data_IF_910959658989
#
_entry.id   IF_910959658989
#
_cell.length_a   1.000
_cell.length_b   1.000
_cell.length_c   1.000
_cell.angle_alpha   90.00
_cell.angle_beta   90.00
_cell.angle_gamma   90.00
#
_symmetry.space_group_name_H-M   'P 1'
#
loop_
_entity.id
_entity.type
_entity.pdbx_description
1 polymer ?
#
# COMPACT_ATOMS: atom_id res chain seq x y z
N UNK A 1 31.43 -9.26 3.13
CA UNK A 1 31.54 -8.74 1.52
C UNK A 1 30.58 -8.10 0.63
N UNK A 2 30.91 -6.91 -0.22
CA UNK A 2 29.62 -6.44 -1.03
C UNK A 2 29.33 -7.31 -2.26
N UNK A 3 28.87 -7.66 -2.52
CA UNK A 3 28.59 -8.90 -3.82
C UNK A 3 28.39 -7.60 -4.98
N UNK A 4 29.79 -6.97 -5.48
CA UNK A 4 29.19 -6.27 -7.11
C UNK A 4 29.57 -7.05 -8.16
N UNK A 5 28.23 -7.33 -8.97
CA UNK A 5 28.32 -6.49 -10.24
C UNK A 5 27.04 -7.66 -11.06
N UNK A 6 27.07 -9.43 -10.37
CA UNK A 6 26.15 -9.83 -11.53
C UNK A 6 25.38 -10.93 -10.29
N UNK A 7 23.87 -10.61 -10.69
CA UNK A 7 22.98 -11.20 -10.27
C UNK A 7 22.80 -12.80 -10.68
N UNK A 8 22.55 -13.65 -9.71
CA UNK A 8 21.90 -15.11 -10.17
C UNK A 8 20.65 -15.58 -10.30
N UNK A 9 20.62 -16.11 -11.44
CA UNK A 9 19.51 -17.65 -11.67
C UNK A 9 18.51 -17.35 -10.66
N UNK A 10 19.35 -17.91 -9.24
CA UNK A 10 18.73 -18.20 -8.25
C UNK A 10 18.14 -16.72 -7.01
N UNK A 11 18.76 -15.69 -7.23
CA UNK A 11 18.37 -14.70 -6.40
C UNK A 11 17.06 -14.04 -7.90
N UNK A 12 17.25 -14.46 -9.15
CA UNK A 12 16.57 -13.61 -9.89
C UNK A 12 14.45 -14.20 -9.60
N UNK A 13 15.11 -15.51 -9.78
CA UNK A 13 13.63 -16.11 -9.35
C UNK A 13 13.40 -16.17 -7.69
N UNK A 14 14.23 -16.11 -6.97
CA UNK A 14 13.57 -15.57 -5.59
C UNK A 14 12.86 -14.16 -5.68
N UNK A 15 13.60 -13.39 -6.14
CA UNK A 15 13.61 -11.99 -6.32
C UNK A 15 11.94 -11.79 -6.80
N UNK A 16 12.09 -12.60 -7.84
CA UNK A 16 10.27 -12.72 -8.42
C UNK A 16 9.40 -13.69 -7.57
N UNK A 17 9.43 -14.54 -7.31
CA UNK A 17 8.44 -15.15 -6.09
C UNK A 17 8.76 -14.37 -4.83
N UNK A 18 8.90 -13.08 -4.56
CA UNK A 18 9.22 -12.46 -3.16
C UNK A 18 8.50 -11.17 -3.66
N UNK A 19 8.42 -10.66 -5.09
CA UNK A 19 7.18 -9.48 -5.96
C UNK A 19 6.37 -10.25 -6.09
N UNK A 20 5.82 -11.42 -6.68
CA UNK A 20 4.52 -12.24 -6.27
C UNK A 20 4.06 -12.11 -5.34
N UNK A 21 4.65 -11.95 -4.18
CA UNK A 21 3.88 -12.04 -3.09
C UNK A 21 3.31 -11.21 -2.42
N UNK A 22 3.88 -9.84 -3.06
CA UNK A 22 3.48 -8.33 -2.79
C UNK A 22 4.64 -7.86 -1.69
N UNK A 23 5.52 -8.68 -1.58
CA UNK A 23 6.83 -8.39 -0.69
C UNK A 23 7.41 -6.78 -1.19
N UNK A 24 7.84 -5.49 -0.35
CA UNK A 24 8.43 -4.71 -1.19
C UNK A 24 9.80 -4.90 -0.76
N UNK A 25 10.66 -4.03 -1.68
CA UNK A 25 12.04 -4.02 -1.38
C UNK A 25 12.78 -3.98 -0.14
N UNK A 26 11.86 -2.72 0.91
CA UNK A 26 12.52 -2.98 1.80
C UNK A 26 12.06 -4.15 2.90
N UNK A 27 11.00 -4.72 2.91
CA UNK A 27 10.34 -6.22 3.42
C UNK A 27 11.56 -6.90 2.81
N UNK A 28 12.25 -7.23 1.40
CA UNK A 28 12.60 -8.43 1.43
C UNK A 28 14.29 -8.09 2.10
N UNK A 29 14.89 -7.11 2.23
CA UNK A 29 16.08 -6.62 2.71
C UNK A 29 16.00 -6.89 4.41
N UNK A 30 14.85 -6.15 5.12
CA UNK A 30 14.44 -6.45 6.25
C UNK A 30 14.50 -7.95 6.72
N UNK A 31 14.31 -8.79 6.02
CA UNK A 31 13.82 -9.79 5.96
C UNK A 31 14.94 -10.65 5.45
N UNK A 32 16.11 -10.28 5.03
CA UNK A 32 17.67 -11.09 4.56
C UNK A 32 17.41 -11.73 3.66
N UNK A 33 16.07 -12.25 2.69
CA UNK A 33 15.65 -13.23 1.79
C UNK A 33 17.14 -13.18 0.32
N UNK A 34 17.53 -11.67 0.67
CA UNK A 34 18.70 -11.39 -0.35
C UNK A 34 19.73 -11.21 -0.27
N UNK A 35 20.82 -11.95 0.36
CA UNK A 35 21.76 -11.55 1.30
C UNK A 35 22.91 -10.88 0.51
N UNK A 36 23.54 -9.78 1.15
CA UNK A 36 24.55 -9.05 0.46
C UNK A 36 23.77 -8.09 -0.72
N UNK A 37 22.84 -7.82 -0.75
CA UNK A 37 22.12 -7.52 -1.43
C UNK A 37 21.26 -6.27 -0.94
N UNK A 38 21.84 -4.53 -1.44
CA UNK A 38 20.99 -3.52 -0.74
C UNK A 38 19.57 -3.26 -1.14
N UNK A 39 18.87 -2.33 -0.53
CA UNK A 39 17.72 -2.07 -1.31
C UNK A 39 17.79 -1.17 -2.57
N UNK A 40 18.55 -0.86 -2.38
CA UNK A 40 18.60 0.01 -3.80
C UNK A 40 19.35 -1.43 -5.30
N UNK A 41 20.14 -1.94 -4.75
CA UNK A 41 20.14 -3.47 -5.81
C UNK A 41 19.10 -3.78 -6.22
N UNK A 42 17.89 -4.09 -5.06
CA UNK A 42 16.86 -5.02 -5.10
C UNK A 42 15.92 -3.77 -5.98
N UNK A 43 15.90 -2.52 -5.81
CA UNK A 43 14.88 -2.07 -6.54
C UNK A 43 14.99 -1.79 -7.72
N UNK A 44 16.90 -1.32 -8.18
CA UNK A 44 17.61 -1.30 -9.67
C UNK A 44 16.75 -2.98 -10.54
N UNK A 45 17.07 -3.39 -9.64
CA UNK A 45 16.67 -4.93 -10.53
C UNK A 45 15.73 -5.32 -10.69
N UNK A 46 14.37 -5.26 -9.23
CA UNK A 46 13.49 -5.41 -9.92
C UNK A 46 12.58 -4.29 -11.01
N UNK A 47 13.54 -3.38 -11.19
CA UNK A 47 12.71 -2.60 -12.74
C UNK A 47 13.48 -2.49 -14.26
N UNK A 48 14.57 -3.76 -13.65
CA UNK A 48 15.15 -4.47 -15.41
C UNK A 48 14.39 -5.44 -15.37
N UNK A 49 14.46 -6.42 -14.09
CA UNK A 49 13.45 -7.23 -14.70
C UNK A 49 12.58 -7.15 -15.27
N UNK A 50 11.24 -5.88 -14.74
CA UNK A 50 9.94 -5.10 -15.15
C UNK A 50 9.01 -5.89 -13.96
N UNK A 51 9.72 -6.77 -12.84
CA UNK A 51 8.80 -6.89 -11.88
C UNK A 51 8.53 -5.69 -11.06
N UNK A 52 7.97 -4.70 -11.56
CA UNK A 52 7.07 -3.92 -10.85
C UNK A 52 6.23 -4.37 -9.65
N UNK A 53 6.32 -4.35 -8.92
CA UNK A 53 4.59 -4.22 -8.07
C UNK A 53 3.58 -3.52 -9.06
N UNK A 54 2.79 -4.62 -10.00
CA UNK A 54 1.57 -3.35 -10.63
C UNK A 54 1.06 -2.31 -9.52
N UNK A 55 0.92 -1.34 -10.05
CA UNK A 55 0.27 -0.32 -9.39
C UNK A 55 -0.84 -0.76 -9.12
N UNK A 56 -0.86 -0.89 -7.24
CA UNK A 56 -2.42 -1.34 -6.99
C UNK A 56 -3.01 -0.48 -7.13
N UNK A 57 -4.13 -0.80 -8.14
CA UNK A 57 -5.31 -0.03 -7.84
C UNK A 57 -6.01 0.31 -6.85
N UNK A 58 -6.41 1.50 -6.67
CA UNK A 58 -7.42 1.61 -4.78
C UNK A 58 -8.68 1.13 -5.41
N UNK A 59 -8.63 0.27 -4.61
CA UNK A 59 -9.97 -1.05 -4.42
C UNK A 59 -11.04 0.27 -3.66
N UNK A 60 -12.41 -0.10 -3.85
CA UNK A 60 -13.37 0.64 -3.43
C UNK A 60 -13.49 0.47 -1.70
N UNK A 61 -13.20 -0.61 -1.33
CA UNK A 61 -12.75 -0.93 0.06
C UNK A 61 -11.82 -0.11 0.47
N UNK A 62 -10.58 -0.01 0.00
CA UNK A 62 -9.81 0.85 0.37
C UNK A 62 -9.94 2.06 0.59
N UNK A 63 -11.12 2.59 -0.18
CA UNK A 63 -11.22 4.26 -0.40
C UNK A 63 -12.32 4.42 0.93
N UNK A 64 -13.59 3.37 1.12
CA UNK A 64 -14.04 3.58 2.11
C UNK A 64 -13.53 3.69 3.47
N UNK A 65 -12.50 2.43 3.82
CA UNK A 65 -12.15 2.34 4.78
C UNK A 65 -11.33 3.50 5.38
N UNK A 66 -10.39 3.97 4.44
CA UNK A 66 -10.00 5.15 4.86
C UNK A 66 -10.50 6.67 4.97
N UNK A 67 -11.63 6.87 4.05
CA UNK A 67 -12.54 7.92 4.58
C UNK A 67 -13.57 7.85 6.03
N UNK A 68 -13.65 6.02 6.60
CA UNK A 68 -14.04 5.79 7.73
C UNK A 68 -13.15 6.57 9.03
N UNK A 69 -11.81 6.26 8.64
CA UNK A 69 -10.98 6.01 9.92
C UNK A 69 -10.64 7.61 10.19
N UNK A 70 -10.71 8.49 8.76
CA UNK A 70 -10.48 9.93 8.74
C UNK A 70 -11.85 10.68 9.81
N UNK A 71 -13.04 10.21 9.65
CA UNK A 71 -13.85 10.84 10.00
C UNK A 71 -14.27 10.10 11.94
N UNK A 72 -13.14 9.19 11.76
CA UNK A 72 -12.55 8.19 13.39
C UNK A 72 -11.43 9.39 13.96
N UNK A 73 -11.08 10.01 13.24
CA UNK A 73 -9.90 11.04 13.45
C UNK A 73 -8.69 10.39 13.40
N UNK A 74 -8.65 9.38 12.60
CA UNK A 74 -7.37 8.28 12.43
C UNK A 74 -6.05 9.19 11.64
N UNK A 75 -4.80 8.99 12.41
CA UNK A 75 -3.75 10.19 11.61
C UNK A 75 -3.61 9.46 10.18
N UNK A 76 -3.04 9.62 8.84
CA UNK A 76 -2.52 9.16 7.54
C UNK A 76 -1.38 8.13 8.17
N UNK A 77 -0.61 8.45 8.99
CA UNK A 77 0.28 7.24 9.32
C UNK A 77 -0.40 5.61 9.36
N UNK A 78 -1.44 5.85 10.91
CA UNK A 78 -1.77 4.34 11.31
C UNK A 78 -3.11 4.05 10.28
N UNK A 79 -3.92 4.62 9.30
CA UNK A 79 -4.27 4.72 8.39
C UNK A 79 -3.72 4.20 7.16
N UNK A 80 -2.34 4.39 6.99
CA UNK A 80 -1.56 3.72 5.71
C UNK A 80 -1.08 2.26 6.14
N UNK A 81 -0.78 2.14 7.86
CA UNK A 81 -0.71 1.00 7.94
C UNK A 81 -1.77 -0.47 7.54
N UNK A 82 -2.82 0.02 8.12
CA UNK A 82 -4.34 -0.25 8.09
C UNK A 82 -4.86 -0.92 6.72
N UNK A 83 -3.94 -0.19 5.63
CA UNK A 83 -4.50 -0.60 4.55
C UNK A 83 -3.11 -1.10 3.81
N UNK A 84 -2.65 -1.25 4.56
CA UNK A 84 -1.07 -1.81 3.65
C UNK A 84 -0.40 -1.07 2.44
N UNK A 85 -0.58 0.36 2.33
CA UNK A 85 0.01 1.46 1.69
C UNK A 85 1.00 2.29 2.01
N UNK A 86 1.80 2.75 1.52
CA UNK A 86 3.00 3.75 2.10
C UNK A 86 2.48 4.92 2.47
N UNK A 87 2.51 5.73 3.60
CA UNK A 87 1.99 7.10 4.04
C UNK A 87 1.81 8.00 3.06
N UNK A 88 2.71 8.37 1.74
CA UNK A 88 3.01 9.15 0.79
C UNK A 88 1.92 8.42 -0.19
N UNK A 89 1.57 7.20 -0.43
CA UNK A 89 0.57 7.20 -1.36
C UNK A 89 -1.33 7.39 -0.72
N UNK A 90 -0.99 7.23 0.51
CA UNK A 90 -1.76 7.53 1.07
C UNK A 90 -2.28 8.97 1.51
N UNK A 91 -1.51 9.55 1.41
CA UNK A 91 -1.75 11.45 1.53
C UNK A 91 -2.27 11.88 0.36
N UNK A 92 -1.52 11.23 -0.50
CA UNK A 92 -1.54 11.68 -2.09
C UNK A 92 -3.11 11.76 -2.84
N UNK A 93 -3.78 10.07 -2.18
CA UNK A 93 -4.68 9.72 -2.46
C UNK A 93 -5.81 10.41 -2.10
N UNK A 94 -5.92 10.72 -0.76
CA UNK A 94 -6.32 11.36 0.16
C UNK A 94 -7.03 12.82 -0.18
N UNK A 95 -6.12 13.30 -0.60
CA UNK A 95 -5.95 14.89 -1.37
C UNK A 95 -6.34 14.74 -2.96
N UNK A 96 -6.03 13.97 -3.77
CA UNK A 96 -6.66 13.90 -5.01
C UNK A 96 -8.36 13.58 -4.70
N UNK A 97 -8.70 12.58 -4.06
CA UNK A 97 -10.22 11.80 -3.80
C UNK A 97 -10.95 12.95 -3.10
N UNK A 98 -10.56 13.83 -2.11
CA UNK A 98 -11.23 15.05 -1.36
C UNK A 98 -11.81 14.18 -0.13
N UNK A 99 -11.31 13.29 0.47
CA UNK A 99 -11.51 12.12 1.43
C UNK A 99 -11.46 12.53 2.58
N UNK A 100 -11.10 14.14 2.97
CA UNK A 100 -11.71 14.88 4.38
C UNK A 100 -12.73 15.33 4.44
N UNK A 101 -13.24 16.05 3.09
CA UNK A 101 -14.35 16.73 2.80
C UNK A 101 -15.94 16.18 2.77
N UNK A 102 -15.73 14.65 1.60
CA UNK A 102 -16.42 13.87 1.13
C UNK A 102 -16.57 12.46 1.00
N UNK A 103 -17.25 11.74 1.03
CA UNK A 103 -17.36 10.11 0.95
C UNK A 103 -17.17 9.99 -0.23
N UNK A 104 -16.00 8.92 0.02
CA UNK A 104 -15.75 8.22 -1.81
C UNK A 104 -16.88 8.12 -2.69
N UNK A 105 -16.65 8.20 -4.01
CA UNK A 105 -17.46 7.95 -5.15
C UNK A 105 -17.52 5.92 -5.17
N UNK A 106 -19.48 5.84 -4.99
CA UNK A 106 -19.93 5.09 -5.56
C UNK A 106 -21.01 4.56 -4.03
N UNK A 107 -20.89 3.28 -3.77
CA UNK A 107 -22.03 3.02 -2.27
C UNK A 107 -20.98 2.47 -1.85
N UNK A 108 -20.71 2.08 -0.33
CA UNK A 108 -19.77 1.53 0.33
C UNK A 108 -19.87 0.19 0.01
N UNK A 109 -19.09 -0.50 0.20
CA UNK A 109 -19.13 -2.05 1.05
C UNK A 109 -20.26 -2.75 1.91
N UNK A 110 -21.16 -3.48 1.65
CA UNK A 110 -21.92 -4.07 2.95
C UNK A 110 -21.62 -3.78 4.04
N UNK A 111 -20.63 -4.59 4.49
CA UNK A 111 -19.59 -4.85 5.64
C UNK A 111 -19.35 -3.49 6.23
N UNK A 112 -19.40 -1.76 5.70
CA UNK A 112 -19.01 -0.78 5.97
C UNK A 112 -20.27 0.09 6.03
N UNK A 113 -21.98 -0.15 5.66
CA UNK A 113 -23.01 0.24 5.58
C UNK A 113 -23.42 0.42 7.02
N UNK A 114 -23.07 -0.03 8.13
CA UNK A 114 -23.46 0.65 9.32
C UNK A 114 -22.62 1.65 10.08
N UNK A 115 -21.68 1.39 10.13
CA UNK A 115 -21.01 2.24 10.23
C UNK A 115 -21.20 4.03 9.50
N UNK A 116 -20.93 3.63 8.10
CA UNK A 116 -21.61 4.91 7.04
C UNK A 116 -23.01 5.53 7.50
N UNK A 117 -23.71 4.86 7.57
CA UNK A 117 -24.91 5.00 8.61
C UNK A 117 -25.26 5.96 9.64
N UNK A 118 -24.08 5.59 10.54
CA UNK A 118 -23.86 6.27 11.32
C UNK A 118 -23.52 7.61 11.19
N UNK A 119 -22.09 7.47 10.60
CA UNK A 119 -21.12 8.39 10.50
C UNK A 119 -22.12 9.89 9.85
N UNK A 120 -23.58 9.49 8.63
CA UNK A 120 -23.96 10.07 7.80
C UNK A 120 -25.15 10.61 8.23
N UNK A 121 -25.46 9.51 9.15
CA UNK A 121 -26.95 9.92 9.66
C UNK A 121 -26.97 11.07 11.27
N UNK A 122 -26.44 11.42 11.33
CA UNK A 122 -25.94 12.89 12.39
C UNK A 122 -26.34 14.15 12.12
N UNK A 123 -27.52 14.24 11.05
CA UNK A 123 -27.87 15.82 10.79
C UNK A 123 -29.00 16.33 11.52
N UNK A 124 -29.27 15.33 12.98
CA UNK A 124 -30.72 15.72 13.87
C UNK A 124 -30.27 16.35 14.68
N UNK A 125 -29.16 17.45 15.09
CA UNK A 125 -29.78 18.11 16.28
C UNK A 125 -29.83 20.06 15.11
#
# INVERSE_FOLDING_TARGET
MIKLSNWTPEENKKLIELRSQGMFPSQIKKEGYLEGRTILAVRRHSRILKITTENRSWTNDELWKVWILIQKGYYTEDISKEIHRTKNATSHKISIEGLFYHPPVGSPPEKYSNIVNELLGDDSK
#
